data_IF_516607112554
#
_entry.id   IF_516607112554
#
_cell.length_a   1.000
_cell.length_b   1.000
_cell.length_c   1.000
_cell.angle_alpha   90.00
_cell.angle_beta   90.00
_cell.angle_gamma   90.00
#
_symmetry.space_group_name_H-M   'P 1'
#
loop_
_entity.id
_entity.type
_entity.pdbx_description
1 polymer ?
#
# COMPACT_ATOMS: atom_id res chain seq x y z
N UNK A 1 -25.07 27.62 38.45
CA UNK A 1 -25.31 26.19 38.06
C UNK A 1 -26.70 26.08 37.85
N UNK A 2 -27.75 24.99 36.93
CA UNK A 2 -28.35 25.00 36.14
C UNK A 2 -29.14 24.40 36.91
N UNK A 3 -30.13 24.92 37.85
CA UNK A 3 -31.11 24.36 38.73
C UNK A 3 -32.15 23.09 38.09
N UNK A 4 -32.30 22.55 36.94
CA UNK A 4 -32.35 22.14 36.08
C UNK A 4 -31.91 20.54 36.86
N UNK A 5 -30.37 20.82 36.66
CA UNK A 5 -29.65 19.42 36.35
C UNK A 5 -30.28 18.91 37.94
N UNK A 6 -29.38 19.43 39.09
CA UNK A 6 -29.76 19.43 40.07
C UNK A 6 -31.17 18.48 40.76
N UNK A 7 -32.40 18.65 40.27
CA UNK A 7 -33.28 18.31 40.50
C UNK A 7 -33.47 16.87 39.48
N UNK A 8 -32.95 16.49 38.27
CA UNK A 8 -32.89 15.58 37.47
C UNK A 8 -32.16 14.24 38.66
N UNK A 9 -30.95 15.38 38.83
CA UNK A 9 -29.99 13.97 39.57
C UNK A 9 -30.12 13.77 40.46
N UNK A 10 -31.29 14.21 41.52
CA UNK A 10 -32.00 13.68 42.76
C UNK A 10 -33.27 12.47 42.46
N UNK A 11 -34.09 13.26 41.73
CA UNK A 11 -35.14 12.15 41.06
C UNK A 11 -34.47 10.94 40.77
N UNK A 12 -33.22 10.81 39.83
CA UNK A 12 -32.87 9.42 39.12
C UNK A 12 -32.12 9.15 40.56
N UNK A 13 -31.56 9.45 41.61
CA UNK A 13 -30.93 8.54 42.76
C UNK A 13 -32.49 8.21 43.87
N UNK A 14 -33.58 9.25 43.79
CA UNK A 14 -34.25 8.78 44.39
C UNK A 14 -35.32 7.07 43.86
N UNK A 15 -34.97 7.54 42.46
CA UNK A 15 -35.91 6.26 41.63
C UNK A 15 -35.40 4.93 42.31
N UNK A 16 -33.71 5.01 43.22
CA UNK A 16 -33.22 3.39 43.22
C UNK A 16 -33.52 3.04 44.67
N UNK A 17 -34.25 4.60 45.55
CA UNK A 17 -34.14 4.41 46.77
C UNK A 17 -35.59 3.34 47.10
N UNK A 18 -35.10 2.40 47.90
CA UNK A 18 -36.07 1.18 48.22
C UNK A 18 -35.68 0.00 46.90
N UNK A 19 -35.07 0.27 46.01
CA UNK A 19 -34.60 -1.50 45.62
C UNK A 19 -33.94 -1.95 46.34
N UNK A 20 -34.62 -3.20 46.40
CA UNK A 20 -33.41 -4.28 47.59
C UNK A 20 -32.41 -4.63 46.57
N UNK A 21 -30.89 -4.61 47.20
CA UNK A 21 -29.65 -4.96 46.18
C UNK A 21 -29.85 -5.96 46.03
N UNK A 22 -29.70 -6.21 44.84
CA UNK A 22 -29.76 -7.76 43.80
C UNK A 22 -28.50 -8.25 44.34
N UNK A 23 -28.30 -9.22 44.79
CA UNK A 23 -26.35 -10.03 45.51
C UNK A 23 -26.67 -10.30 44.34
N UNK A 24 -24.72 -9.48 43.95
CA UNK A 24 -24.26 -10.10 42.56
C UNK A 24 -24.21 -11.88 42.62
N UNK A 25 -24.13 -12.12 41.96
CA UNK A 25 -24.29 -13.96 41.54
C UNK A 25 -23.01 -14.08 41.42
N UNK A 26 -22.72 -14.90 42.82
CA UNK A 26 -21.39 -15.73 43.44
C UNK A 26 -20.73 -15.93 42.14
N UNK A 27 -20.92 -16.46 41.48
CA UNK A 27 -19.96 -16.94 39.83
C UNK A 27 -19.45 -15.53 39.23
N UNK A 28 -20.19 -14.62 39.24
CA UNK A 28 -20.29 -13.64 37.97
C UNK A 28 -18.42 -13.31 38.16
N UNK A 29 -18.07 -12.83 39.40
CA UNK A 29 -16.49 -12.79 39.68
C UNK A 29 -15.67 -13.97 38.96
N UNK A 30 -15.85 -15.27 38.73
CA UNK A 30 -14.99 -16.18 38.60
C UNK A 30 -15.41 -16.50 36.56
N UNK A 31 -16.59 -16.09 36.41
CA UNK A 31 -16.80 -16.03 35.44
C UNK A 31 -16.22 -14.52 34.03
N UNK A 32 -16.09 -13.48 34.67
CA UNK A 32 -15.13 -12.42 34.23
C UNK A 32 -13.74 -13.13 34.03
N UNK A 33 -13.30 -13.40 35.26
CA UNK A 33 -12.13 -14.18 35.29
C UNK A 33 -11.52 -15.23 34.05
N UNK A 34 -12.50 -16.33 34.48
CA UNK A 34 -12.72 -17.45 33.40
C UNK A 34 -12.34 -16.64 31.76
N UNK A 35 -13.29 -15.86 31.38
CA UNK A 35 -13.00 -15.16 30.28
C UNK A 35 -12.24 -14.13 29.58
N UNK A 36 -11.56 -13.65 30.83
CA UNK A 36 -9.86 -12.98 30.64
C UNK A 36 -8.91 -13.15 30.38
N UNK A 37 -8.67 -14.70 31.31
CA UNK A 37 -7.74 -15.91 31.26
C UNK A 37 -8.23 -17.05 30.08
N UNK A 38 -9.18 -16.70 29.51
CA UNK A 38 -9.45 -17.02 28.14
C UNK A 38 -8.60 -16.54 27.00
N UNK A 39 -7.35 -16.74 26.99
CA UNK A 39 -6.99 -16.25 25.00
C UNK A 39 -7.93 -16.19 24.22
N UNK A 40 -8.13 -15.25 23.32
CA UNK A 40 -8.84 -15.66 22.38
C UNK A 40 -8.87 -16.88 21.57
N UNK A 41 -9.77 -17.48 20.81
CA UNK A 41 -9.45 -18.91 19.94
C UNK A 41 -8.26 -19.04 18.91
N UNK A 42 -7.31 -19.14 19.05
CA UNK A 42 -6.64 -18.74 17.92
C UNK A 42 -6.85 -19.31 16.72
N UNK A 43 -7.19 -18.28 15.81
CA UNK A 43 -7.85 -18.86 14.32
C UNK A 43 -6.69 -19.21 13.71
N UNK A 44 -6.52 -20.62 13.34
CA UNK A 44 -5.82 -21.17 12.81
C UNK A 44 -6.14 -21.04 11.44
N UNK A 45 -5.52 -20.27 10.23
CA UNK A 45 -6.11 -20.26 8.86
C UNK A 45 -4.98 -21.82 8.38
N UNK A 46 -5.44 -22.30 7.37
CA UNK A 46 -5.18 -22.80 6.56
C UNK A 46 -3.72 -23.02 5.73
N UNK A 47 -2.20 -23.59 5.97
CA UNK A 47 -1.35 -23.53 5.28
C UNK A 47 -1.30 -23.21 3.59
N UNK A 48 -2.48 -24.13 3.04
CA UNK A 48 -3.24 -24.47 1.82
C UNK A 48 -3.25 -22.73 1.51
N UNK A 49 -4.07 -21.72 2.25
CA UNK A 49 -4.77 -20.53 1.91
C UNK A 49 -3.61 -19.43 2.55
N UNK A 50 -2.55 -19.69 3.02
CA UNK A 50 -1.35 -19.62 3.35
C UNK A 50 -0.43 -18.95 2.09
N UNK A 51 0.00 -20.36 1.51
CA UNK A 51 0.77 -20.12 0.09
C UNK A 51 0.04 -20.44 -1.26
N UNK A 52 -1.23 -20.00 -1.12
CA UNK A 52 -2.61 -19.22 -1.83
C UNK A 52 -2.01 -17.77 -2.31
N UNK A 53 -1.70 -16.86 -0.99
CA UNK A 53 -1.98 -15.86 -0.42
C UNK A 53 -0.87 -15.59 -0.94
N UNK A 54 0.52 -16.11 -0.47
CA UNK A 54 1.79 -15.85 -0.99
C UNK A 54 1.77 -16.11 -2.79
N UNK A 55 1.47 -16.64 -3.10
CA UNK A 55 1.16 -16.87 -4.75
C UNK A 55 1.17 -15.89 -5.36
N UNK A 56 -0.27 -15.54 -4.86
CA UNK A 56 -0.75 -14.39 -5.54
C UNK A 56 0.04 -12.78 -5.02
N UNK A 57 0.81 -12.69 -4.25
CA UNK A 57 1.31 -11.70 -3.89
C UNK A 57 2.82 -11.44 -4.70
N UNK A 58 3.55 -12.70 -5.00
CA UNK A 58 4.44 -12.86 -5.60
C UNK A 58 3.85 -12.29 -7.11
N UNK A 59 2.95 -13.22 -7.58
CA UNK A 59 2.43 -12.60 -9.17
C UNK A 59 1.86 -11.41 -9.23
N UNK A 60 1.81 -10.39 -8.23
CA UNK A 60 1.48 -9.16 -8.31
C UNK A 60 2.68 -8.21 -8.25
N UNK A 61 3.86 -8.27 -7.47
CA UNK A 61 4.54 -8.27 -7.70
C UNK A 61 5.22 -7.89 -8.88
N UNK A 62 5.63 -9.28 -9.58
CA UNK A 62 6.07 -9.81 -10.89
C UNK A 62 5.26 -8.75 -11.90
N UNK A 63 4.19 -8.80 -11.97
CA UNK A 63 2.79 -7.79 -12.89
C UNK A 63 3.41 -6.51 -12.80
N UNK A 64 3.33 -5.60 -11.61
CA UNK A 64 4.45 -4.58 -11.16
C UNK A 64 5.37 -4.25 -11.81
N UNK A 65 6.42 -5.09 -11.89
CA UNK A 65 7.66 -5.02 -12.67
C UNK A 65 7.72 -5.37 -13.60
N UNK A 66 6.90 -6.05 -14.63
CA UNK A 66 6.94 -6.33 -15.98
C UNK A 66 6.39 -4.90 -16.27
N UNK A 67 5.33 -3.99 -15.62
CA UNK A 67 4.96 -2.89 -16.18
C UNK A 67 5.92 -1.63 -16.03
N UNK A 68 6.57 -1.63 -14.87
CA UNK A 68 7.82 -1.12 -14.68
C UNK A 68 8.86 -0.77 -15.60
N UNK A 69 9.31 -1.59 -16.14
CA UNK A 69 10.59 -2.62 -17.32
C UNK A 69 9.50 -2.13 -18.31
N UNK A 70 8.61 -2.26 -18.70
CA UNK A 70 7.91 -2.20 -20.10
C UNK A 70 7.83 -0.48 -20.72
N UNK A 71 7.31 0.35 -19.48
CA UNK A 71 7.64 2.02 -19.25
C UNK A 71 8.95 2.42 -19.86
N UNK A 72 9.81 1.82 -18.54
CA UNK A 72 11.14 1.93 -18.96
C UNK A 72 12.28 1.39 -20.12
N UNK A 73 11.26 0.72 -21.21
CA UNK A 73 11.89 0.29 -22.35
C UNK A 73 10.69 1.30 -23.55
N UNK A 74 10.74 2.57 -23.34
CA UNK A 74 10.88 3.21 -24.77
C UNK A 74 11.62 2.96 -25.63
N UNK A 75 11.26 2.40 -26.58
CA UNK A 75 12.61 2.50 -27.37
C UNK A 75 13.36 3.41 -27.80
N UNK A 76 14.18 3.59 -28.32
CA UNK A 76 15.05 4.59 -29.15
C UNK A 76 14.83 4.23 -30.73
N UNK A 77 13.34 3.56 -31.11
CA UNK A 77 13.08 3.69 -32.67
C UNK A 77 13.27 4.63 -33.43
N UNK A 78 12.52 5.82 -32.73
CA UNK A 78 12.81 7.16 -33.40
C UNK A 78 14.04 7.18 -34.12
N UNK A 79 15.27 7.80 -32.79
CA UNK A 79 16.31 8.48 -33.32
C UNK A 79 17.34 7.26 -34.77
N UNK A 80 17.22 5.98 -34.60
CA UNK A 80 17.68 5.25 -35.33
C UNK A 80 17.01 5.32 -37.01
N UNK A 81 15.53 5.23 -36.93
CA UNK A 81 14.60 5.44 -38.47
C UNK A 81 14.65 6.73 -39.51
N UNK A 82 14.74 8.12 -38.40
CA UNK A 82 15.21 9.39 -38.51
C UNK A 82 16.46 9.08 -39.30
N UNK A 83 17.71 8.53 -38.88
CA UNK A 83 18.99 8.58 -39.23
C UNK A 83 19.33 8.04 -40.54
N UNK A 84 18.00 6.54 -41.03
CA UNK A 84 18.41 6.14 -41.96
C UNK A 84 17.41 6.59 -42.53
N UNK A 85 16.50 7.32 -42.68
CA UNK A 85 15.11 8.05 -43.71
C UNK A 85 16.80 9.55 -44.24
N UNK A 86 17.29 9.56 -43.31
CA UNK A 86 18.04 10.99 -43.64
C UNK A 86 19.28 10.67 -44.48
N UNK A 87 19.78 9.47 -44.30
CA UNK A 87 20.94 8.82 -45.01
C UNK A 87 20.48 8.61 -46.43
N UNK A 88 18.85 7.28 -46.50
CA UNK A 88 18.54 6.95 -47.56
C UNK A 88 18.34 8.17 -48.82
N UNK A 89 17.41 9.20 -48.43
CA UNK A 89 16.77 10.50 -48.80
C UNK A 89 18.25 11.29 -49.18
N UNK A 90 19.41 11.22 -49.01
CA UNK A 90 20.53 12.19 -49.27
C UNK A 90 20.48 13.78 -49.27
N UNK A 91 19.23 14.33 -47.56
CA UNK A 91 18.96 15.34 -47.57
C UNK A 91 20.11 16.16 -47.03
N UNK A 92 21.36 15.71 -46.95
CA UNK A 92 22.98 16.08 -46.95
C UNK A 92 23.47 15.65 -47.71
N UNK A 93 24.54 16.46 -48.53
CA UNK A 93 25.56 16.15 -49.57
C UNK A 93 26.23 15.58 -48.14
N UNK A 94 27.07 14.50 -49.05
CA UNK A 94 28.61 13.91 -47.85
C UNK A 94 29.92 14.49 -47.74
N UNK A 95 29.37 16.19 -48.46
CA UNK A 95 30.84 16.26 -48.38
C UNK A 95 31.30 17.69 -47.68
N UNK A 96 30.15 17.91 -46.63
CA UNK A 96 30.15 19.30 -45.55
C UNK A 96 31.10 18.79 -44.17
N UNK A 97 32.38 17.75 -45.00
CA UNK A 97 33.29 17.43 -44.05
C UNK A 97 34.23 19.04 -43.89
N UNK A 98 34.08 20.07 -43.13
CA UNK A 98 34.37 21.09 -43.27
C UNK A 98 35.89 21.22 -42.23
N UNK A 99 36.20 19.92 -41.59
CA UNK A 99 37.38 19.88 -41.01
C UNK A 99 38.24 18.49 -41.83
N UNK A 100 38.65 18.74 -42.77
CA UNK A 100 39.90 17.96 -43.29
C UNK A 100 41.01 18.51 -44.17
N UNK A 101 41.53 19.25 -43.68
CA UNK A 101 42.43 20.33 -44.39
C UNK A 101 43.44 20.95 -42.95
N UNK A 102 44.16 20.26 -42.20
CA UNK A 102 45.65 20.98 -42.20
C UNK A 102 46.50 19.65 -41.74
N UNK A 103 47.55 18.94 -42.59
CA UNK A 103 48.40 18.36 -43.26
C UNK A 103 49.62 18.92 -42.56
N UNK A 104 50.05 18.74 -40.88
CA UNK A 104 50.93 19.24 -40.64
C UNK A 104 52.00 18.50 -41.01
N UNK A 105 51.99 18.34 -42.00
CA UNK A 105 53.76 17.60 -42.72
C UNK A 105 54.73 18.73 -42.53
N UNK A 106 55.77 18.96 -41.40
CA UNK A 106 57.26 19.86 -41.48
C UNK A 106 58.35 18.68 -41.40
N UNK A 107 58.75 19.18 -42.17
CA UNK A 107 60.52 18.29 -42.13
C UNK A 107 60.99 19.12 -41.79
#
# INVERSE_FOLDING_TARGET
MEPKKDKWIIDILGSLDGIQRAEPNPFLFAKIQKRLDQEPPKTYVSVRVVWGMVASFVLLILLNWQVINQSARVKPAEATDLNTVVSDMQLYPSNNQLYDLWSGQNY
#
